data_IF_601571708595
#
_entry.id   IF_601571708595
#
_cell.length_a   1.000
_cell.length_b   1.000
_cell.length_c   1.000
_cell.angle_alpha   90.00
_cell.angle_beta   90.00
_cell.angle_gamma   90.00
#
_symmetry.space_group_name_H-M   'P 1'
#
loop_
_entity.id
_entity.type
_entity.pdbx_description
1 polymer ?
#
# COMPACT_ATOMS: atom_id res chain seq x y z
N UNK A 1 4.20 -28.58 38.66
CA UNK A 1 4.63 -26.90 38.29
C UNK A 1 4.86 -26.64 36.76
N UNK A 2 6.43 -27.30 36.80
CA UNK A 2 6.96 -27.05 35.26
C UNK A 2 6.54 -27.31 34.29
N UNK A 3 5.50 -28.51 33.90
CA UNK A 3 4.91 -28.56 33.10
C UNK A 3 3.81 -27.78 32.38
N UNK A 4 2.83 -27.48 33.57
CA UNK A 4 1.93 -26.43 33.60
C UNK A 4 2.36 -25.28 33.13
N UNK A 5 3.56 -24.79 33.29
CA UNK A 5 4.26 -23.16 32.77
C UNK A 5 4.58 -23.74 31.19
N UNK A 6 5.07 -24.22 30.62
CA UNK A 6 5.34 -25.14 29.87
C UNK A 6 4.35 -25.05 28.80
N UNK A 7 2.92 -25.23 29.38
CA UNK A 7 1.88 -25.26 27.89
C UNK A 7 0.95 -24.08 28.57
N UNK A 8 1.48 -23.22 29.27
CA UNK A 8 0.97 -21.30 29.39
C UNK A 8 1.84 -20.85 28.49
N UNK A 9 2.98 -21.20 28.64
CA UNK A 9 4.27 -20.05 27.64
C UNK A 9 3.40 -20.41 26.24
N UNK A 10 3.60 -22.03 25.44
CA UNK A 10 3.24 -22.33 24.41
C UNK A 10 2.07 -22.03 23.86
N UNK A 11 0.52 -21.62 25.07
CA UNK A 11 -0.84 -21.26 24.66
C UNK A 11 -0.43 -19.82 23.94
N UNK A 12 0.24 -18.96 25.40
CA UNK A 12 0.37 -17.31 25.11
C UNK A 12 1.31 -17.39 23.70
N UNK A 13 2.33 -18.01 23.08
CA UNK A 13 2.98 -17.82 21.92
C UNK A 13 2.43 -18.02 20.51
N UNK A 14 0.79 -19.46 20.59
CA UNK A 14 -0.25 -19.65 19.72
C UNK A 14 -1.12 -18.24 19.33
N UNK A 15 -1.38 -17.56 20.69
CA UNK A 15 -2.20 -16.21 20.81
C UNK A 15 -1.22 -15.10 20.40
N UNK A 16 -0.18 -14.60 20.21
CA UNK A 16 0.56 -13.96 20.23
C UNK A 16 0.68 -14.18 18.57
N UNK A 17 1.17 -15.28 17.97
CA UNK A 17 1.06 -15.41 16.66
C UNK A 17 -0.14 -15.07 15.83
N UNK A 18 -1.39 -15.51 16.16
CA UNK A 18 -2.82 -15.21 15.97
C UNK A 18 -3.14 -13.84 15.93
N UNK A 19 -2.63 -13.30 17.24
CA UNK A 19 -2.84 -11.62 16.85
C UNK A 19 -2.17 -10.64 16.00
N UNK A 20 -0.98 -11.22 15.53
CA UNK A 20 0.15 -10.95 14.47
C UNK A 20 -0.60 -10.60 12.97
N UNK A 21 -1.38 -12.27 13.12
CA UNK A 21 -2.46 -12.29 11.54
C UNK A 21 -3.33 -10.16 11.29
N UNK A 22 -3.28 -10.09 10.42
CA UNK A 22 -4.86 -9.39 10.05
C UNK A 22 -5.25 -9.74 8.62
N UNK A 23 -6.27 -9.39 8.19
CA UNK A 23 -6.53 -9.29 6.39
C UNK A 23 -7.01 -7.75 6.53
N UNK A 24 -6.77 -7.56 5.53
CA UNK A 24 -6.69 -6.06 4.62
C UNK A 24 -7.20 -5.92 3.34
N UNK A 25 -7.98 -5.09 2.78
CA UNK A 25 -8.56 -5.17 1.75
C UNK A 25 -7.43 -4.43 0.66
N UNK A 26 -7.19 -5.01 -0.56
CA UNK A 26 -5.90 -4.52 -1.47
C UNK A 26 -6.52 -4.05 -2.91
N UNK A 27 -6.41 -3.28 -3.60
CA UNK A 27 -7.14 -2.93 -4.38
C UNK A 27 -6.19 -3.58 -5.97
N UNK A 28 -6.44 -4.46 -6.69
CA UNK A 28 -6.20 -4.84 -7.69
C UNK A 28 -6.50 -4.58 -8.82
N UNK A 29 -6.04 -4.71 -9.97
CA UNK A 29 -6.69 -4.65 -11.02
C UNK A 29 -7.66 -5.29 -11.81
N UNK A 30 -8.83 -5.17 -12.73
CA UNK A 30 -9.57 -6.60 -12.87
C UNK A 30 -9.70 -6.74 -14.22
N UNK A 31 -8.94 -7.35 -15.02
CA UNK A 31 -8.25 -7.73 -16.54
C UNK A 31 -9.20 -7.47 -17.19
N UNK A 32 -10.49 -7.85 -17.03
CA UNK A 32 -12.05 -7.49 -17.77
C UNK A 32 -12.29 -5.93 -18.09
N UNK A 33 -12.33 -5.68 -16.78
CA UNK A 33 -13.03 -4.01 -16.82
C UNK A 33 -12.29 -2.98 -17.02
N UNK A 34 -11.18 -3.16 -16.61
CA UNK A 34 -9.77 -2.22 -16.49
C UNK A 34 -10.16 -1.20 -15.15
N UNK A 35 -10.93 -1.84 -13.92
CA UNK A 35 -11.13 -1.10 -12.44
C UNK A 35 -10.32 -1.84 -11.76
N UNK A 36 -10.28 -0.81 -10.77
CA UNK A 36 -9.99 -1.57 -9.18
C UNK A 36 -10.95 -2.66 -8.65
N UNK A 37 -10.63 -3.57 -8.10
CA UNK A 37 -11.37 -4.14 -7.12
C UNK A 37 -10.74 -4.53 -6.00
N UNK A 38 -11.65 -5.02 -4.57
CA UNK A 38 -11.07 -5.04 -3.25
C UNK A 38 -10.34 -6.82 -3.18
N UNK A 39 -9.53 -7.02 -3.26
CA UNK A 39 -9.38 -8.16 -2.14
C UNK A 39 -8.61 -8.55 -1.26
N UNK A 40 -8.97 -9.67 -0.81
CA UNK A 40 -8.46 -9.90 0.64
C UNK A 40 -7.27 -10.30 1.01
N UNK A 41 -6.43 -9.64 1.68
CA UNK A 41 -4.88 -9.72 1.33
C UNK A 41 -4.24 -9.88 3.16
N UNK A 42 -3.42 -11.19 3.20
CA UNK A 42 -3.21 -11.14 4.64
C UNK A 42 -1.54 -10.71 5.34
N UNK A 43 -1.83 -9.82 6.44
CA UNK A 43 -0.55 -9.09 6.53
C UNK A 43 -0.21 -9.77 8.19
N UNK A 44 1.26 -10.55 7.48
CA UNK A 44 1.56 -11.10 9.10
C UNK A 44 2.97 -10.45 9.69
N UNK A 45 2.81 -9.87 11.33
CA UNK A 45 3.57 -9.34 11.64
C UNK A 45 3.65 -9.41 12.95
N UNK A 46 4.63 -9.50 14.00
CA UNK A 46 4.33 -10.02 15.16
C UNK A 46 4.09 -8.25 16.45
N UNK A 47 4.42 -7.19 15.67
CA UNK A 47 5.04 -6.30 16.89
C UNK A 47 3.84 -5.17 15.85
N UNK A 48 3.05 -4.57 15.71
CA UNK A 48 2.20 -3.92 15.31
C UNK A 48 2.66 -2.57 15.30
N UNK A 49 2.85 -2.39 14.68
CA UNK A 49 2.94 -0.32 14.37
C UNK A 49 2.62 -0.48 12.97
N UNK A 50 1.95 0.80 12.73
CA UNK A 50 1.10 1.01 12.05
C UNK A 50 1.31 1.16 10.53
N UNK A 51 2.41 1.77 10.84
CA UNK A 51 3.49 2.41 9.28
C UNK A 51 4.14 0.89 8.61
N UNK A 52 4.17 -0.26 9.74
CA UNK A 52 5.08 -1.26 9.27
C UNK A 52 4.31 -2.20 8.44
N UNK A 53 2.68 -2.25 8.81
CA UNK A 53 1.61 -2.90 8.32
C UNK A 53 1.40 -2.26 7.51
N UNK A 54 1.47 -1.04 7.05
CA UNK A 54 0.82 -0.77 6.47
C UNK A 54 1.61 -0.64 4.83
N UNK A 55 3.34 -0.95 5.23
CA UNK A 55 4.14 -0.64 3.95
C UNK A 55 4.35 -2.34 3.64
N UNK A 56 3.91 -3.51 4.77
CA UNK A 56 3.67 -4.64 4.02
C UNK A 56 2.63 -4.81 2.85
N UNK A 57 1.47 -4.18 3.73
CA UNK A 57 0.53 -4.22 2.36
C UNK A 57 0.68 -3.78 1.22
N UNK A 58 1.04 -2.55 1.05
CA UNK A 58 1.66 -2.01 0.07
C UNK A 58 2.74 -3.38 -1.32
N UNK A 59 3.58 -3.73 -0.20
CA UNK A 59 4.32 -5.00 -0.60
C UNK A 59 3.52 -5.81 -1.56
N UNK A 60 2.53 -6.40 -0.78
CA UNK A 60 1.30 -7.32 -0.99
C UNK A 60 0.76 -7.14 -2.64
N UNK A 61 0.28 -5.92 -2.76
CA UNK A 61 -0.14 -5.10 -4.32
C UNK A 61 1.34 -6.01 -4.91
N UNK A 62 2.36 -5.95 -4.66
CA UNK A 62 3.30 -6.46 -5.93
C UNK A 62 3.28 -8.27 -6.51
N UNK A 63 2.55 -8.97 -5.72
CA UNK A 63 2.98 -10.30 -5.44
C UNK A 63 1.29 -11.13 -5.86
N UNK A 64 0.27 -10.39 -6.04
CA UNK A 64 -1.02 -11.39 -6.48
C UNK A 64 -1.28 -10.77 -7.68
N UNK A 65 -0.89 -12.02 -8.39
CA UNK A 65 -1.81 -12.02 -10.00
C UNK A 65 -2.70 -13.26 -9.76
N UNK A 66 -3.97 -13.00 -9.64
CA UNK A 66 -5.23 -13.72 -9.81
C UNK A 66 -6.04 -13.98 -11.01
N UNK A 67 -6.69 -15.21 -11.33
CA UNK A 67 -7.26 -15.82 -12.47
C UNK A 67 -7.90 -14.64 -13.29
N UNK A 68 -8.39 -13.30 -13.04
CA UNK A 68 -8.89 -12.24 -13.70
C UNK A 68 -8.19 -10.78 -12.82
N UNK A 69 -7.00 -10.96 -12.50
CA UNK A 69 -6.52 -9.74 -11.85
C UNK A 69 -5.01 -9.39 -11.59
N UNK A 70 -4.58 -8.15 -12.34
CA UNK A 70 -3.01 -7.71 -12.02
C UNK A 70 -2.90 -7.15 -10.80
N UNK A 71 -1.40 -6.90 -10.72
CA UNK A 71 -0.96 -5.58 -9.90
C UNK A 71 -0.80 -4.53 -10.58
N UNK A 72 -1.68 -3.50 -10.05
CA UNK A 72 -1.41 -2.41 -10.46
C UNK A 72 -0.07 -1.67 -10.23
N UNK A 73 0.77 -2.34 -9.10
CA UNK A 73 2.30 -2.19 -8.62
C UNK A 73 3.45 -2.86 -9.35
N UNK A 74 4.12 -2.48 -10.35
CA UNK A 74 5.11 -3.50 -11.03
C UNK A 74 6.07 -4.72 -10.36
N UNK A 75 6.44 -5.13 -10.64
CA UNK A 75 7.75 -5.86 -9.96
C UNK A 75 8.76 -4.80 -9.59
N UNK A 76 9.25 -3.44 -10.75
CA UNK A 76 9.93 -3.15 -10.55
C UNK A 76 9.87 -1.58 -9.33
N UNK A 77 9.02 -1.84 -8.86
CA UNK A 77 8.65 -0.74 -7.92
C UNK A 77 8.79 -1.29 -6.19
N UNK A 78 9.72 -0.28 -5.68
CA UNK A 78 10.15 -0.84 -4.55
C UNK A 78 10.15 0.43 -3.68
N UNK A 79 8.79 0.08 -2.86
CA UNK A 79 8.45 0.96 -1.47
C UNK A 79 9.85 0.96 -0.21
N UNK A 80 10.17 2.10 0.23
CA UNK A 80 11.25 2.26 0.84
C UNK A 80 10.84 2.63 2.32
N UNK A 81 9.50 3.20 2.55
CA UNK A 81 9.18 3.85 3.66
C UNK A 81 7.82 4.12 3.38
N UNK A 82 7.10 3.93 4.35
CA UNK A 82 5.49 4.61 4.66
C UNK A 82 5.19 5.21 5.89
N UNK A 83 5.02 6.78 5.85
CA UNK A 83 4.74 6.82 7.32
C UNK A 83 3.18 7.79 7.45
N UNK A 84 2.14 7.50 8.44
CA UNK A 84 1.24 7.73 8.47
C UNK A 84 0.99 8.49 9.88
N UNK A 85 0.75 10.19 9.96
CA UNK A 85 0.50 10.28 10.89
C UNK A 85 -0.33 11.58 10.78
N UNK A 86 -1.40 11.51 11.82
CA UNK A 86 -2.62 12.86 11.82
C UNK A 86 -3.15 13.05 11.18
N UNK A 87 -3.62 11.36 9.60
CA UNK A 87 -4.45 11.30 8.42
C UNK A 87 -3.90 12.11 7.04
N UNK A 88 -1.85 11.88 7.51
CA UNK A 88 -1.45 12.71 6.56
C UNK A 88 -0.54 11.01 6.03
N UNK A 89 -0.72 10.51 5.10
CA UNK A 89 0.26 9.28 4.42
C UNK A 89 0.89 9.94 3.61
N UNK A 90 2.08 9.85 3.76
CA UNK A 90 3.90 9.75 3.20
C UNK A 90 4.26 8.25 2.57
N UNK A 91 4.18 8.24 1.14
CA UNK A 91 4.95 7.09 1.01
C UNK A 91 6.13 7.41 -0.07
N UNK A 92 6.77 6.52 0.28
CA UNK A 92 8.42 6.40 -0.67
C UNK A 92 9.01 5.84 -1.18
N UNK A 93 9.03 5.45 -2.74
CA UNK A 93 9.41 4.70 -3.51
C UNK A 93 10.90 4.78 -4.61
N UNK A 94 11.20 4.32 -5.39
CA UNK A 94 12.10 4.08 -6.28
C UNK A 94 11.25 2.73 -7.37
N UNK A 95 12.22 3.58 -8.42
CA UNK A 95 11.74 2.10 -9.54
C UNK A 95 13.32 1.88 -10.19
N UNK A 96 13.19 0.30 -10.06
CA UNK A 96 14.54 -0.42 -10.38
C UNK A 96 14.58 -0.43 -11.73
N UNK A 97 13.34 -0.36 -12.33
CA UNK A 97 13.84 0.10 -14.32
C UNK A 97 12.50 1.09 -14.19
N UNK A 98 12.85 2.00 -15.59
CA UNK A 98 11.72 2.80 -15.50
C UNK A 98 10.47 2.28 -16.29
N UNK A 99 9.48 3.45 -15.39
CA UNK A 99 8.25 2.38 -15.77
C UNK A 99 7.90 2.20 -17.03
N UNK A 100 8.56 1.56 -17.25
CA UNK A 100 7.93 0.48 -18.89
C UNK A 100 6.83 0.29 -18.95
N UNK A 101 5.73 1.08 -19.56
CA UNK A 101 4.39 1.23 -20.23
C UNK A 101 4.06 -0.59 -20.41
N UNK A 102 4.09 -1.00 -19.31
CA UNK A 102 3.05 -2.47 -18.52
C UNK A 102 1.60 -2.60 -18.34
N UNK A 103 0.73 -2.32 -19.77
CA UNK A 103 -0.45 -1.34 -19.97
C UNK A 103 -1.63 -1.06 -19.11
N UNK A 104 -0.81 -0.70 -17.83
CA UNK A 104 -1.54 -0.20 -16.41
C UNK A 104 -0.86 1.17 -16.30
N UNK A 105 -2.26 2.36 -16.40
CA UNK A 105 -2.11 3.60 -16.57
C UNK A 105 -1.30 4.13 -15.48
N UNK A 106 -0.40 4.96 -15.28
CA UNK A 106 0.09 5.59 -13.65
C UNK A 106 -0.93 5.93 -12.77
N UNK A 107 -2.26 6.73 -13.43
CA UNK A 107 -3.49 7.03 -12.88
C UNK A 107 -3.93 5.58 -11.75
N UNK A 108 -4.15 4.48 -12.40
CA UNK A 108 -4.54 3.09 -12.17
C UNK A 108 -3.57 2.61 -10.72
N UNK A 109 -2.40 2.54 -11.17
CA UNK A 109 -1.44 2.53 -10.14
C UNK A 109 -1.61 3.42 -8.68
N UNK A 110 -1.20 4.86 -9.41
CA UNK A 110 -1.47 5.40 -7.74
C UNK A 110 -3.42 5.55 -7.51
N UNK A 111 -4.06 5.04 -7.91
CA UNK A 111 -5.60 5.18 -7.17
C UNK A 111 -6.00 3.90 -6.47
N UNK A 112 -4.87 2.54 -7.02
CA UNK A 112 -4.84 1.31 -6.58
C UNK A 112 -3.89 1.49 -4.83
N UNK A 113 -2.94 2.33 -4.87
CA UNK A 113 -2.30 2.54 -3.92
C UNK A 113 -3.06 3.21 -2.34
N UNK A 114 -3.51 4.35 -3.38
CA UNK A 114 -4.37 5.68 -2.25
C UNK A 114 -5.47 4.79 -1.69
N UNK A 115 -6.16 4.11 -2.21
CA UNK A 115 -7.84 3.05 -2.37
C UNK A 115 -7.26 2.25 -1.15
N UNK A 116 -6.01 1.32 -1.50
CA UNK A 116 -5.55 0.40 -0.40
C UNK A 116 -5.12 1.15 1.07
N UNK A 117 -4.27 2.08 0.83
CA UNK A 117 -4.27 3.07 2.21
C UNK A 117 -5.36 3.42 2.97
N UNK A 118 -6.25 3.74 2.07
CA UNK A 118 -7.56 4.61 2.79
C UNK A 118 -8.76 3.77 3.26
N UNK A 119 -8.27 2.02 2.64
CA UNK A 119 -9.31 0.91 3.18
C UNK A 119 -8.31 0.64 4.43
N UNK A 120 -7.19 0.69 4.63
CA UNK A 120 -6.64 0.20 5.75
C UNK A 120 -6.12 1.14 6.77
N UNK A 121 -6.63 2.53 6.72
CA UNK A 121 -6.84 3.06 7.86
C UNK A 121 -7.94 4.87 7.10
N UNK A 122 -9.14 4.52 7.61
CA UNK A 122 -9.92 5.61 6.30
C UNK A 122 -9.85 6.89 7.37
N UNK A 123 -9.22 6.78 8.18
CA UNK A 123 -8.36 8.38 8.48
C UNK A 123 -7.78 8.71 7.83
N UNK A 124 -7.08 8.59 6.84
CA UNK A 124 -6.21 8.88 5.66
C UNK A 124 -6.95 9.85 4.98
N UNK A 125 -6.72 11.24 5.06
CA UNK A 125 -7.49 12.13 4.14
C UNK A 125 -6.34 12.55 2.91
N UNK A 126 -4.93 12.88 3.60
CA UNK A 126 -3.66 13.47 2.24
C UNK A 126 -2.88 12.49 1.84
N UNK A 127 -2.21 12.12 0.70
CA UNK A 127 -1.07 11.56 0.63
C UNK A 127 -0.34 12.06 0.19
N UNK A 128 0.74 11.94 0.19
CA UNK A 128 2.16 12.40 -0.62
C UNK A 128 3.08 11.99 -1.18
N UNK A 129 3.51 11.17 -2.13
CA UNK A 129 4.24 10.25 -2.81
C UNK A 129 5.58 10.79 -2.96
N UNK A 130 6.90 10.31 -2.20
CA UNK A 130 8.34 11.01 -3.01
C UNK A 130 9.17 9.88 -3.51
N UNK A 131 9.00 10.45 -4.81
CA UNK A 131 9.58 9.26 -5.79
C UNK A 131 11.46 9.59 -5.81
N UNK A 132 12.24 8.85 -5.49
CA UNK A 132 13.50 8.98 -5.49
C UNK A 132 14.25 9.04 -6.81
N UNK A 133 13.83 8.41 -7.97
CA UNK A 133 14.49 8.49 -9.21
C UNK A 133 13.51 8.84 -10.03
N UNK A 134 13.36 10.42 -10.51
CA UNK A 134 12.22 10.66 -10.99
C UNK A 134 12.18 10.46 -12.55
N UNK A 135 12.59 9.49 -13.38
CA UNK A 135 12.73 9.27 -14.76
C UNK A 135 11.56 8.23 -14.91
N UNK A 136 11.02 7.83 -14.11
CA UNK A 136 10.12 7.11 -14.59
C UNK A 136 8.60 7.46 -14.40
N UNK A 137 7.97 8.71 -14.13
CA UNK A 137 6.92 9.33 -14.61
C UNK A 137 6.34 10.47 -15.19
N UNK A 138 5.15 10.54 -15.90
CA UNK A 138 5.43 11.80 -17.17
C UNK A 138 3.92 12.47 -16.92
N UNK A 139 2.96 11.47 -16.28
CA UNK A 139 1.64 11.86 -16.19
C UNK A 139 1.12 12.53 -15.09
N UNK A 140 1.21 12.67 -14.13
CA UNK A 140 0.88 12.82 -12.52
C UNK A 140 2.22 13.76 -12.18
N UNK A 141 1.48 14.91 -10.88
CA UNK A 141 2.44 15.54 -10.32
C UNK A 141 2.68 14.90 -9.14
N UNK A 142 3.68 13.70 -9.00
CA UNK A 142 4.07 13.25 -7.46
C UNK A 142 4.63 14.07 -6.38
N UNK A 143 5.03 15.74 -6.88
CA UNK A 143 5.60 16.00 -5.60
C UNK A 143 4.40 16.52 -5.09
N UNK A 144 3.21 16.59 -5.53
CA UNK A 144 1.99 17.69 -4.61
C UNK A 144 1.15 16.65 -3.55
N UNK A 145 0.97 16.79 -2.53
CA UNK A 145 0.02 16.68 -1.57
C UNK A 145 -1.33 15.85 -2.72
N UNK A 146 -1.88 14.65 -2.29
CA UNK A 146 -3.10 14.43 -3.04
C UNK A 146 -4.22 13.95 -2.10
N UNK A 147 -5.14 13.88 -2.39
CA UNK A 147 -6.68 13.50 -1.41
C UNK A 147 -7.22 12.34 -2.91
N UNK A 148 -8.18 11.26 -2.17
CA UNK A 148 -9.17 10.49 -2.68
C UNK A 148 -10.50 10.82 -2.39
N UNK A 149 -10.79 11.23 -3.26
CA UNK A 149 -12.48 11.99 -3.21
C UNK A 149 -13.50 11.49 -4.49
N UNK A 150 -14.68 10.79 -4.12
CA UNK A 150 -15.29 10.06 -5.06
C UNK A 150 -15.01 9.21 -5.67
N UNK A 151 -13.31 8.15 -5.36
CA UNK A 151 -13.18 7.57 -5.95
C UNK A 151 -11.78 8.43 -6.95
N UNK A 152 -11.72 9.47 -7.05
CA UNK A 152 -10.84 9.99 -8.10
C UNK A 152 -9.69 10.56 -7.27
N UNK A 153 -8.76 10.84 -7.61
CA UNK A 153 -7.52 11.47 -7.25
C UNK A 153 -7.32 13.06 -7.39
N UNK A 154 -7.16 13.77 -6.63
CA UNK A 154 -7.15 14.95 -6.58
C UNK A 154 -6.18 15.68 -6.01
N UNK A 155 -5.42 16.56 -7.08
CA UNK A 155 -4.04 17.46 -6.26
C UNK A 155 -4.91 18.55 -5.23
N UNK A 156 -3.70 18.83 -4.30
CA UNK A 156 -4.16 20.02 -2.74
C UNK A 156 -3.28 20.79 -3.99
N UNK A 157 -4.39 21.96 -4.14
CA UNK A 157 -3.33 23.18 -4.96
C UNK A 157 -2.32 23.90 -3.90
N UNK A 158 -1.03 24.10 -4.09
CA UNK A 158 -0.40 24.86 -3.88
C UNK A 158 0.62 23.72 -2.67
N UNK A 159 0.05 22.83 -2.59
CA UNK A 159 1.14 21.49 -2.20
C UNK A 159 2.26 21.11 -2.55
N UNK A 160 2.70 21.54 -3.93
CA UNK A 160 3.56 20.93 -4.47
C UNK A 160 5.17 21.63 -3.99
N UNK A 161 6.27 20.89 -3.78
CA UNK A 161 7.56 21.33 -3.71
C UNK A 161 7.94 22.23 -4.60
N UNK A 162 8.64 23.42 -4.15
CA UNK A 162 9.47 23.89 -5.37
C UNK A 162 10.42 23.12 -6.38
N UNK A 163 10.14 23.05 -7.44
CA UNK A 163 11.60 22.21 -8.13
C UNK A 163 12.52 22.99 -7.97
#
# INVERSE_FOLDING_TARGET
MKRFLYLIIGFLVILFFLFSIRIYDAYFIDIESNKLIPKKVVVINPFYQKNVYAFLLLNKLKVEKGDHTISAVGEFVKFQDVNIKNGFCKIRLSFLKGFQNGSNSEYLFLKSLLKTLKSFDSNIKVFKIDVVNSEAFTQIDYNCAMTLENDEIKIIEGSCDEK
#
